data_IF_404145131954
#
_entry.id   IF_404145131954
#
_cell.length_a   1.000
_cell.length_b   1.000
_cell.length_c   1.000
_cell.angle_alpha   90.00
_cell.angle_beta   90.00
_cell.angle_gamma   90.00
#
_symmetry.space_group_name_H-M   'P 1'
#
loop_
_entity.id
_entity.type
_entity.pdbx_description
1 polymer ?
#
# COMPACT_ATOMS: atom_id res chain seq x y z
N UNK A 1 28.18 13.19 12.26
CA UNK A 1 27.40 14.60 12.60
C UNK A 1 26.39 14.90 11.96
N UNK A 2 26.50 15.21 10.39
CA UNK A 2 25.69 15.95 9.92
C UNK A 2 24.66 14.51 9.38
N UNK A 3 25.00 13.64 8.94
CA UNK A 3 24.32 12.46 8.66
C UNK A 3 23.00 12.18 10.00
N UNK A 4 23.71 11.91 11.22
CA UNK A 4 22.26 11.41 12.11
C UNK A 4 21.55 12.82 12.70
N UNK A 5 21.89 14.02 12.29
CA UNK A 5 20.25 15.02 12.51
C UNK A 5 19.72 15.30 11.22
N UNK A 6 20.57 14.59 10.28
CA UNK A 6 19.37 14.03 8.89
C UNK A 6 18.22 13.02 8.78
N UNK A 7 18.51 12.07 9.31
CA UNK A 7 18.34 10.80 10.31
C UNK A 7 16.94 11.10 11.11
N UNK A 8 17.27 12.09 12.25
CA UNK A 8 16.40 12.35 13.15
C UNK A 8 14.79 13.28 12.56
N UNK A 9 15.65 14.17 11.39
CA UNK A 9 14.70 15.01 11.23
C UNK A 9 14.02 14.61 10.12
N UNK A 10 14.34 13.43 9.21
CA UNK A 10 13.53 12.86 8.45
C UNK A 10 12.51 12.20 9.82
N UNK A 11 12.97 11.31 10.50
CA UNK A 11 11.96 10.40 11.16
C UNK A 11 10.76 11.64 11.89
N UNK A 12 11.01 12.61 12.73
CA UNK A 12 10.20 13.70 13.17
C UNK A 12 9.17 13.95 12.05
N UNK A 13 10.10 14.38 10.76
CA UNK A 13 8.97 14.90 9.60
C UNK A 13 7.69 13.70 9.44
N UNK A 14 8.10 12.48 9.40
CA UNK A 14 6.98 11.30 9.38
C UNK A 14 6.61 10.93 10.58
N UNK A 15 6.94 11.62 12.00
CA UNK A 15 5.68 11.44 12.91
C UNK A 15 4.93 13.08 12.53
N UNK A 16 5.24 13.95 12.61
CA UNK A 16 4.29 15.06 12.03
C UNK A 16 3.25 14.82 11.03
N UNK A 17 3.59 13.94 10.08
CA UNK A 17 3.09 14.53 9.01
C UNK A 17 2.21 13.03 9.13
N UNK A 18 2.22 12.27 9.65
CA UNK A 18 1.07 11.18 9.70
C UNK A 18 0.26 11.34 10.90
N UNK A 19 0.56 12.23 12.21
CA UNK A 19 -0.72 12.85 12.90
C UNK A 19 -1.62 14.09 12.21
N UNK A 20 -0.74 14.93 11.43
CA UNK A 20 -1.35 15.77 10.40
C UNK A 20 -2.83 15.08 9.51
N UNK A 21 -2.01 13.76 8.82
CA UNK A 21 -2.82 13.43 7.91
C UNK A 21 -3.96 12.14 9.11
N UNK A 22 -3.97 12.02 10.33
CA UNK A 22 -4.79 11.53 11.24
C UNK A 22 -5.71 12.68 11.49
N UNK A 23 -5.17 13.94 12.16
CA UNK A 23 -6.55 14.77 12.11
C UNK A 23 -7.06 15.14 10.93
N UNK A 24 -6.88 15.03 9.81
CA UNK A 24 -7.73 15.24 8.59
C UNK A 24 -8.47 13.98 7.99
N UNK A 25 -8.55 13.20 9.01
CA UNK A 25 -9.45 12.08 8.41
C UNK A 25 -10.89 12.18 8.20
N UNK A 26 -11.02 12.91 8.96
CA UNK A 26 -12.51 13.71 9.34
C UNK A 26 -13.16 14.19 8.20
N UNK A 27 -11.93 15.38 7.17
CA UNK A 27 -12.06 15.75 6.40
C UNK A 27 -12.49 15.20 4.93
N UNK A 28 -11.74 13.66 4.71
CA UNK A 28 -11.45 13.12 3.65
C UNK A 28 -12.31 11.66 3.74
N UNK A 29 -13.20 11.33 5.01
CA UNK A 29 -13.99 10.15 5.22
C UNK A 29 -14.98 10.13 6.04
N UNK A 30 -15.92 9.79 5.79
CA UNK A 30 -17.28 9.66 6.33
C UNK A 30 -17.73 8.73 6.54
N UNK A 31 -18.16 8.56 7.90
CA UNK A 31 -19.16 7.63 8.52
C UNK A 31 -20.66 7.30 7.82
N UNK A 32 -20.91 6.33 7.69
CA UNK A 32 -21.90 5.36 6.68
C UNK A 32 -22.68 5.03 7.95
N UNK A 33 -23.91 5.20 7.94
CA UNK A 33 -24.88 5.35 8.58
C UNK A 33 -25.49 3.65 8.20
N UNK A 34 -25.62 2.39 9.00
CA UNK A 34 -26.22 0.78 8.52
C UNK A 34 -25.24 0.00 7.60
N UNK A 35 -24.02 0.51 8.32
CA UNK A 35 -22.86 -0.52 7.24
C UNK A 35 -22.62 -1.12 8.57
N UNK A 36 -21.75 -2.34 8.47
CA UNK A 36 -20.95 -3.25 9.24
C UNK A 36 -19.92 -2.68 9.71
N UNK A 37 -18.90 -2.74 10.71
CA UNK A 37 -17.81 -1.99 11.41
C UNK A 37 -16.66 -1.91 10.32
N UNK A 38 -16.62 -3.31 9.69
CA UNK A 38 -15.54 -3.94 8.86
C UNK A 38 -15.12 -2.94 7.59
N UNK A 39 -16.75 -3.09 6.96
CA UNK A 39 -17.59 -2.63 6.10
C UNK A 39 -17.29 -0.73 5.72
N UNK A 40 -16.88 -0.03 7.35
CA UNK A 40 -16.94 1.13 7.02
C UNK A 40 -15.92 1.88 6.46
N UNK A 41 -16.00 2.54 5.30
CA UNK A 41 -14.32 3.53 4.43
C UNK A 41 -13.37 3.78 5.57
N UNK A 42 -14.07 4.33 6.78
CA UNK A 42 -13.01 5.17 7.55
C UNK A 42 -12.14 3.88 8.80
N UNK A 43 -12.65 2.97 9.04
CA UNK A 43 -12.13 2.20 9.95
C UNK A 43 -10.79 1.59 9.13
N UNK A 44 -10.63 1.51 8.34
CA UNK A 44 -9.29 1.01 7.57
C UNK A 44 -8.50 2.21 7.29
N UNK A 45 -8.71 2.68 7.27
CA UNK A 45 -7.94 4.65 7.20
C UNK A 45 -7.35 4.68 9.31
N UNK A 46 -8.11 4.97 9.43
CA UNK A 46 -7.83 5.29 10.92
C UNK A 46 -6.79 4.05 11.32
N UNK A 47 -7.10 3.00 11.20
CA UNK A 47 -6.28 2.02 11.45
C UNK A 47 -4.95 1.73 11.31
N UNK A 48 -4.95 2.08 9.84
CA UNK A 48 -3.53 2.35 9.57
C UNK A 48 -2.84 3.55 10.12
N UNK A 49 -2.91 4.93 10.04
CA UNK A 49 -3.33 6.15 10.07
C UNK A 49 -2.64 5.93 11.90
N UNK A 50 -2.90 5.29 12.71
CA UNK A 50 -3.05 5.15 14.35
C UNK A 50 -1.19 4.00 14.34
N UNK A 51 -1.24 2.96 13.36
CA UNK A 51 -0.29 2.44 13.42
C UNK A 51 0.88 2.78 12.69
N UNK A 52 1.06 3.67 11.97
CA UNK A 52 1.84 4.68 11.29
C UNK A 52 2.30 5.01 12.26
N UNK A 53 1.30 6.50 13.36
CA UNK A 53 1.71 7.40 14.34
C UNK A 53 2.25 6.54 15.06
N UNK A 54 1.97 5.82 15.93
CA UNK A 54 2.78 4.52 17.09
C UNK A 54 3.89 4.46 16.65
N UNK A 55 4.22 3.67 15.05
CA UNK A 55 5.43 3.33 14.65
C UNK A 55 6.71 4.78 14.53
N UNK A 56 6.14 5.55 14.13
CA UNK A 56 6.92 6.79 13.70
C UNK A 56 7.36 7.42 14.89
N UNK A 57 6.68 7.39 16.19
CA UNK A 57 6.78 7.68 17.77
C UNK A 57 7.78 7.03 18.21
N UNK A 58 7.53 5.59 18.32
CA UNK A 58 9.08 4.36 18.21
C UNK A 58 9.77 4.74 17.49
N UNK A 59 10.30 4.91 16.35
CA UNK A 59 11.26 5.56 15.97
C UNK A 59 11.84 6.41 16.37
N UNK A 60 11.28 7.61 16.26
CA UNK A 60 11.56 8.85 16.94
C UNK A 60 12.45 8.95 18.61
N UNK A 61 11.73 7.96 19.04
CA UNK A 61 12.18 7.52 20.37
C UNK A 61 13.15 7.12 20.44
N UNK A 62 13.70 5.94 19.80
CA UNK A 62 15.08 5.01 19.80
C UNK A 62 15.69 6.11 18.93
N UNK A 63 15.76 6.60 17.93
CA UNK A 63 16.83 7.95 17.42
C UNK A 63 17.18 8.87 18.48
N UNK A 64 16.48 9.56 19.58
CA UNK A 64 16.82 10.57 20.46
C UNK A 64 17.33 9.64 21.35
N UNK A 65 16.78 8.45 21.96
CA UNK A 65 17.85 7.34 22.67
C UNK A 65 19.27 6.91 22.05
N UNK A 66 19.52 6.53 21.06
CA UNK A 66 20.70 6.70 20.12
C UNK A 66 21.64 7.89 20.15
N UNK A 67 20.83 9.00 19.89
CA UNK A 67 21.93 10.53 20.37
C UNK A 67 22.13 10.64 21.56
N UNK A 68 21.43 10.06 22.66
CA UNK A 68 21.88 10.95 24.19
C UNK A 68 23.13 9.99 24.09
N UNK A 69 22.72 8.43 23.83
CA UNK A 69 23.67 7.52 24.08
C UNK A 69 25.23 7.85 23.31
N UNK A 70 25.61 8.52 22.54
CA UNK A 70 26.31 8.91 21.94
C UNK A 70 27.14 7.81 20.66
N UNK A 71 26.22 6.69 20.38
CA UNK A 71 26.41 5.49 20.03
C UNK A 71 25.88 5.95 18.46
N UNK A 72 26.38 7.12 17.59
CA UNK A 72 26.21 7.38 16.49
C UNK A 72 26.95 6.86 15.20
N UNK A 73 26.67 5.92 15.52
CA UNK A 73 27.42 5.14 13.95
C UNK A 73 25.97 4.95 13.08
N UNK A 74 25.86 6.32 12.40
CA UNK A 74 25.86 6.17 10.91
C UNK A 74 26.95 5.21 9.69
N UNK A 75 26.25 4.24 9.44
CA UNK A 75 27.03 3.57 8.64
C UNK A 75 26.84 3.70 7.44
N UNK A 76 26.00 4.56 7.10
CA UNK A 76 25.46 4.95 5.54
C UNK A 76 26.13 6.26 5.16
N UNK A 77 26.59 6.84 3.99
CA UNK A 77 26.56 8.29 3.63
C UNK A 77 25.18 8.48 3.47
N UNK A 78 25.06 9.96 3.39
CA UNK A 78 23.84 11.17 3.04
C UNK A 78 23.37 10.57 2.10
N UNK A 79 23.87 10.09 0.96
CA UNK A 79 22.98 9.66 -0.43
C UNK A 79 22.04 8.68 -0.65
N UNK A 80 22.64 7.19 0.24
CA UNK A 80 21.89 6.30 0.75
C UNK A 80 21.10 6.00 1.20
N UNK A 81 21.33 7.02 2.27
CA UNK A 81 20.00 7.19 3.21
C UNK A 81 18.36 7.72 2.45
N UNK A 82 18.97 8.60 1.96
CA UNK A 82 18.06 9.51 0.94
C UNK A 82 17.22 8.21 0.15
N UNK A 83 17.75 7.29 -0.77
CA UNK A 83 17.54 6.10 -1.34
C UNK A 83 16.60 5.15 -0.77
N UNK A 84 16.88 5.08 0.31
CA UNK A 84 16.93 4.08 1.51
C UNK A 84 14.75 4.56 1.81
N UNK A 85 14.78 5.60 1.95
CA UNK A 85 13.55 6.90 2.20
C UNK A 85 12.94 6.50 0.76
N UNK A 86 13.25 6.04 -0.36
CA UNK A 86 13.10 6.54 -1.82
C UNK A 86 12.09 5.03 -1.38
N UNK A 87 13.06 4.18 -1.28
CA UNK A 87 11.97 2.25 -1.51
C UNK A 87 10.70 1.88 -0.89
N UNK A 88 10.65 2.79 0.45
CA UNK A 88 9.13 2.52 0.52
C UNK A 88 8.15 3.42 -0.33
N UNK A 89 8.67 4.27 -0.41
CA UNK A 89 7.51 5.29 -0.99
C UNK A 89 7.23 5.10 -3.20
N UNK A 90 8.49 4.42 -3.30
CA UNK A 90 8.03 2.97 -4.72
C UNK A 90 7.00 2.48 -4.26
N UNK A 91 6.84 2.05 -3.39
CA UNK A 91 5.81 0.16 -3.39
C UNK A 91 4.30 1.29 -3.46
N UNK A 92 4.50 2.55 -2.45
CA UNK A 92 3.34 3.27 -2.40
C UNK A 92 2.70 3.85 -3.64
N UNK A 93 3.78 4.28 -4.60
CA UNK A 93 3.19 4.55 -6.21
C UNK A 93 2.60 3.38 -6.89
N UNK A 94 3.60 2.56 -6.82
CA UNK A 94 2.83 0.89 -7.15
C UNK A 94 1.85 0.65 -7.05
N UNK A 95 1.39 1.16 -5.41
CA UNK A 95 -0.10 0.96 -4.72
C UNK A 95 -1.33 1.79 -5.18
N UNK A 96 -0.34 3.10 -5.57
CA UNK A 96 -1.71 3.73 -6.13
C UNK A 96 -2.01 3.58 -7.89
N UNK A 97 -0.70 3.08 -8.55
CA UNK A 97 -1.18 2.68 -9.95
C UNK A 97 -1.86 1.38 -10.47
N UNK A 98 -1.46 0.89 -9.19
CA UNK A 98 -3.02 -0.55 -9.11
C UNK A 98 -4.62 0.29 -8.86
N UNK A 99 -4.72 0.81 -8.03
CA UNK A 99 -5.90 1.37 -7.82
C UNK A 99 -6.74 2.24 -9.22
N UNK A 100 -5.37 3.07 -9.58
CA UNK A 100 -6.44 3.41 -10.88
C UNK A 100 -6.12 2.39 -11.95
N UNK A 101 -5.60 1.65 -11.99
CA UNK A 101 -5.73 0.55 -13.26
C UNK A 101 -6.75 -0.70 -12.91
N UNK A 102 -7.33 -1.05 -11.85
CA UNK A 102 -8.34 -1.35 -11.15
C UNK A 102 -9.84 -1.39 -12.16
N UNK A 103 -9.98 0.26 -11.77
CA UNK A 103 -10.96 1.49 -12.28
C UNK A 103 -11.21 0.73 -13.88
N UNK A 104 -10.07 0.79 -14.60
CA UNK A 104 -9.67 0.82 -16.06
C UNK A 104 -10.09 -1.20 -16.42
N UNK A 105 -9.14 -1.19 -16.35
CA UNK A 105 -8.97 -2.98 -16.08
C UNK A 105 -10.10 -3.90 -15.84
N UNK A 106 -10.81 -3.72 -14.35
CA UNK A 106 -10.55 -4.55 -13.48
C UNK A 106 -10.23 -5.43 -12.63
N UNK A 107 -11.10 -5.71 -11.63
CA UNK A 107 -10.18 -6.43 -10.21
C UNK A 107 -8.97 -7.73 -10.53
N UNK A 108 -9.81 -8.39 -11.41
CA UNK A 108 -8.96 -9.44 -11.61
C UNK A 108 -7.58 -9.25 -12.30
N UNK A 109 -8.06 -8.59 -13.59
CA UNK A 109 -7.12 -8.51 -14.76
C UNK A 109 -5.94 -7.30 -13.82
N UNK A 110 -6.30 -6.53 -13.54
CA UNK A 110 -5.73 -5.17 -12.66
C UNK A 110 -4.18 -6.45 -11.51
N UNK A 111 -5.38 -7.25 -10.73
CA UNK A 111 -4.45 -7.97 -9.86
C UNK A 111 -3.48 -8.76 -10.22
N UNK A 112 -3.71 -9.65 -11.31
CA UNK A 112 -2.76 -10.74 -11.86
C UNK A 112 -1.76 -9.79 -12.54
N UNK A 113 -2.66 -8.54 -13.90
CA UNK A 113 -1.33 -7.76 -14.01
C UNK A 113 -0.31 -7.36 -12.49
N UNK A 114 -0.79 -6.86 -12.04
CA UNK A 114 0.15 -6.26 -10.90
C UNK A 114 0.69 -7.18 -10.05
N UNK A 115 0.66 -8.25 -9.93
CA UNK A 115 1.54 -9.19 -9.09
C UNK A 115 2.30 -9.89 -10.14
N UNK A 116 2.08 -9.81 -11.45
CA UNK A 116 3.61 -9.79 -12.32
C UNK A 116 4.30 -9.04 -12.28
N UNK A 117 4.08 -7.76 -12.62
CA UNK A 117 4.78 -6.46 -12.57
C UNK A 117 5.74 -6.70 -11.22
N UNK A 118 4.73 -6.21 -9.72
CA UNK A 118 6.01 -6.28 -8.62
C UNK A 118 6.70 -7.45 -8.45
N UNK A 119 6.43 -8.89 -8.85
CA UNK A 119 7.19 -10.01 -9.17
C UNK A 119 8.40 -10.02 -10.01
N UNK A 120 8.30 -9.33 -10.98
CA UNK A 120 9.10 -8.52 -11.71
C UNK A 120 10.32 -7.96 -11.22
N UNK A 121 9.65 -7.04 -10.75
CA UNK A 121 10.08 -5.75 -10.63
C UNK A 121 10.97 -5.77 -8.93
N UNK A 122 10.13 -6.92 -8.09
CA UNK A 122 11.24 -7.54 -6.76
C UNK A 122 12.48 -8.54 -7.24
N UNK A 123 12.55 -8.71 -8.25
CA UNK A 123 13.96 -9.40 -8.80
C UNK A 123 13.65 -10.76 -9.19
N UNK A 124 12.24 -11.24 -8.94
CA UNK A 124 12.14 -12.83 -9.40
C UNK A 124 11.77 -12.76 -10.82
N UNK A 125 13.35 -13.35 -12.12
CA UNK A 125 12.96 -13.32 -12.92
C UNK A 125 12.52 -14.90 -13.47
N UNK A 126 12.94 -16.30 -12.45
CA UNK A 126 12.43 -17.01 -12.86
C UNK A 126 11.36 -17.44 -13.18
N UNK A 127 10.26 -18.20 -14.06
CA UNK A 127 9.45 -18.70 -14.59
C UNK A 127 8.25 -18.91 -13.59
N UNK A 128 9.11 -20.16 -12.88
CA UNK A 128 8.44 -20.70 -11.46
C UNK A 128 7.41 -19.59 -10.54
N UNK A 129 8.47 -18.08 -10.28
CA UNK A 129 7.66 -17.16 -9.66
C UNK A 129 6.65 -16.76 -10.14
N UNK A 130 6.74 -16.23 -11.37
CA UNK A 130 5.89 -15.93 -12.11
C UNK A 130 4.43 -16.88 -12.00
N UNK A 131 4.54 -18.40 -11.80
CA UNK A 131 3.54 -18.66 -11.98
C UNK A 131 2.58 -18.92 -10.09
N UNK A 132 3.62 -18.96 -9.57
CA UNK A 132 3.00 -18.28 -7.89
C UNK A 132 2.10 -17.41 -8.01
N UNK A 133 3.02 -16.17 -8.45
CA UNK A 133 2.43 -14.51 -8.40
C UNK A 133 1.02 -14.87 -8.64
N UNK A 134 0.48 -15.63 -10.37
CA UNK A 134 -0.67 -15.57 -10.30
C UNK A 134 -1.61 -16.46 -9.61
N UNK A 135 -1.41 -17.63 -9.47
CA UNK A 135 -1.78 -18.06 -7.87
C UNK A 135 -2.08 -17.28 -6.73
N UNK A 136 -1.50 -16.85 -6.32
CA UNK A 136 -1.80 -15.81 -5.33
C UNK A 136 -2.49 -14.82 -5.37
N UNK A 137 -2.59 -14.23 -6.77
CA UNK A 137 -3.15 -12.68 -7.33
C UNK A 137 -4.79 -13.33 -7.27
N UNK A 138 -5.09 -14.83 -8.04
CA UNK A 138 -6.36 -15.22 -7.91
C UNK A 138 -6.58 -15.68 -6.33
N UNK A 139 -5.93 -16.16 -5.88
CA UNK A 139 -6.18 -16.03 -3.85
C UNK A 139 -6.98 -15.07 -3.96
N UNK A 140 -5.76 -14.21 -3.93
CA UNK A 140 -6.79 -12.83 -3.27
C UNK A 140 -7.83 -12.24 -3.98
N UNK A 141 -7.97 -12.21 -5.50
CA UNK A 141 -9.46 -12.09 -5.99
C UNK A 141 -10.42 -12.97 -5.54
N UNK A 142 -10.39 -14.30 -5.24
CA UNK A 142 -11.45 -14.65 -4.80
C UNK A 142 -11.69 -14.27 -2.94
N UNK A 143 -10.42 -14.52 -2.49
CA UNK A 143 -11.09 -13.93 -1.30
C UNK A 143 -11.46 -12.69 -0.92
N UNK A 144 -11.25 -11.38 -1.71
CA UNK A 144 -12.43 -10.14 -1.47
C UNK A 144 -13.55 -10.81 -2.27
N UNK A 145 -13.91 -11.32 -3.35
CA UNK A 145 -15.19 -12.00 -3.64
C UNK A 145 -15.89 -12.73 -2.91
N UNK A 146 -15.35 -14.13 -2.33
CA UNK A 146 -15.73 -14.53 -1.21
C UNK A 146 -16.35 -14.31 0.10
N UNK A 147 -15.03 -13.55 0.81
CA UNK A 147 -14.95 -12.99 1.88
C UNK A 147 -15.48 -11.56 2.28
N UNK A 148 -15.78 -10.74 1.34
CA UNK A 148 -16.32 -9.25 1.52
C UNK A 148 -17.40 -9.00 0.63
N UNK A 149 -17.74 -9.76 -0.03
CA UNK A 149 -18.94 -9.70 -1.41
C UNK A 149 -18.71 -8.02 -1.69
N UNK A 150 -18.01 -7.71 -1.91
CA UNK A 150 -17.52 -5.89 -2.17
C UNK A 150 -17.86 -5.73 -3.92
N UNK A 151 -18.82 -5.02 -4.70
CA UNK A 151 -19.08 -4.74 -5.48
C UNK A 151 -17.64 -4.13 -6.36
N UNK A 152 -17.12 -5.32 -6.92
CA UNK A 152 -15.74 -4.78 -7.62
C UNK A 152 -16.10 -3.90 -9.08
N UNK A 153 -15.42 -2.70 -9.19
CA UNK A 153 -15.31 -2.41 -10.49
C UNK A 153 -15.35 -3.69 -11.43
N UNK A 154 -16.02 -3.48 -12.38
CA UNK A 154 -15.98 -3.67 -14.08
C UNK A 154 -15.33 -2.81 -14.27
N UNK A 155 -14.27 -3.39 -14.75
CA UNK A 155 -13.12 -2.42 -15.63
C UNK A 155 -14.19 -1.72 -16.81
N UNK A 156 -13.84 -0.61 -17.34
CA UNK A 156 -14.04 -0.16 -18.64
C UNK A 156 -13.45 -1.13 -20.26
N UNK A 157 -12.61 -1.95 -19.65
CA UNK A 157 -12.19 -2.90 -20.47
C UNK A 157 -12.77 -4.43 -20.78
N UNK A 158 -13.92 -4.27 -20.16
CA UNK A 158 -14.83 -5.84 -19.90
C UNK A 158 -15.59 -5.54 -20.97
N UNK A 159 -15.76 -4.21 -21.71
CA UNK A 159 -16.85 -3.76 -22.43
C UNK A 159 -16.17 -4.11 -24.01
N UNK A 160 -14.96 -4.38 -23.83
CA UNK A 160 -14.17 -4.69 -25.42
C UNK A 160 -14.34 -6.24 -25.81
N UNK A 161 -14.13 -6.95 -24.08
CA UNK A 161 -14.17 -8.66 -24.74
C UNK A 161 -15.45 -9.22 -25.40
N UNK A 162 -15.68 -10.21 -26.02
CA UNK A 162 -16.62 -10.70 -26.58
C UNK A 162 -17.73 -11.26 -25.47
N UNK A 163 -18.92 -11.16 -25.95
CA UNK A 163 -20.32 -11.44 -25.25
C UNK A 163 -20.13 -12.30 -23.74
N UNK A 164 -19.81 -13.35 -24.33
CA UNK A 164 -19.91 -14.29 -23.27
C UNK A 164 -18.63 -14.33 -22.28
N UNK A 165 -17.56 -14.26 -22.47
CA UNK A 165 -16.45 -14.01 -21.35
C UNK A 165 -16.17 -12.34 -20.68
N UNK A 166 -17.53 -11.51 -21.35
CA UNK A 166 -17.34 -10.33 -20.41
C UNK A 166 -18.91 -10.77 -19.51
N UNK A 167 -19.88 -11.23 -19.84
CA UNK A 167 -20.85 -12.05 -18.68
C UNK A 167 -20.06 -12.52 -17.64
N UNK A 168 -19.55 -13.59 -18.10
CA UNK A 168 -18.62 -14.05 -16.87
C UNK A 168 -18.08 -13.35 -16.08
N UNK A 169 -16.99 -12.81 -16.33
CA UNK A 169 -16.09 -11.41 -15.86
C UNK A 169 -17.38 -10.96 -15.05
N UNK A 170 -17.81 -9.84 -15.39
CA UNK A 170 -19.02 -9.09 -14.61
C UNK A 170 -19.91 -10.09 -14.04
N UNK A 171 -20.26 -11.21 -13.98
CA UNK A 171 -20.85 -12.45 -13.11
C UNK A 171 -20.20 -12.24 -11.81
N UNK A 172 -18.77 -12.75 -12.20
CA UNK A 172 -18.01 -13.49 -11.02
C UNK A 172 -16.92 -13.12 -10.28
N UNK A 173 -16.59 -11.51 -11.24
CA UNK A 173 -15.52 -11.19 -10.79
C UNK A 173 -15.55 -9.79 -10.86
#
# INVERSE_FOLDING_TARGET
MVSSRLELGLRVFALVASVSLLTQIDAQTKWIKRVDLTMQPRLWPILALVLMVVSALAMCVVGFRKLRSNQVQSALPERSLLLEWWLPLEYSLWFLAYVYVVGLAGYLLATLGFMLVLTYRAGFREKRWFGWAVVVGLTVVLSFRTALQVRLPSGQLYEFLPPGFRNFMITYF
#
